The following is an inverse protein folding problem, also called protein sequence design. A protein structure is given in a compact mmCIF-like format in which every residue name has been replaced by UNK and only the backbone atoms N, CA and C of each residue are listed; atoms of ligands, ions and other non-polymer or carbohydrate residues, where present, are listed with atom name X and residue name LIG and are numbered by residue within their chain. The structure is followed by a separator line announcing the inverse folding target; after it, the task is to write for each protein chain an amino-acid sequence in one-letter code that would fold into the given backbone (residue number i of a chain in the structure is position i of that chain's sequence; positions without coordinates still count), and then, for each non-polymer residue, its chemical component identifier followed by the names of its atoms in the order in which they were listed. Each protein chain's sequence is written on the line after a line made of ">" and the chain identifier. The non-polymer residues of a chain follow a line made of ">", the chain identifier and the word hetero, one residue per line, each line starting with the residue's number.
data_IF_669786841073
#
_entry.id   IF_669786841073
#
_cell.length_a   1.000
_cell.length_b   1.000
_cell.length_c   1.000
_cell.angle_alpha   90.00
_cell.angle_beta   90.00
_cell.angle_gamma   90.00
#
_symmetry.space_group_name_H-M   'P 1'
#
loop_
_entity.id
_entity.type
_entity.pdbx_description
1 polymer ?
#
# COMPACT_ATOMS: atom_id res chain seq x y z
N UNK A 1 -89.25 -23.66 33.07
CA UNK A 1 -88.02 -23.19 33.69
C UNK A 1 -86.66 -23.09 33.49
N UNK A 2 -86.58 -24.31 32.46
CA UNK A 2 -84.91 -25.16 32.17
C UNK A 2 -84.73 -24.04 31.10
N UNK A 3 -85.60 -24.24 30.13
CA UNK A 3 -85.44 -23.72 28.86
C UNK A 3 -85.18 -22.38 28.65
N UNK A 4 -85.81 -21.29 29.38
CA UNK A 4 -85.43 -20.35 29.63
C UNK A 4 -83.93 -19.49 30.10
N UNK A 5 -83.60 -20.19 30.60
CA UNK A 5 -82.52 -20.49 31.47
C UNK A 5 -81.31 -20.78 30.27
N UNK A 6 -81.60 -21.60 29.38
CA UNK A 6 -80.57 -22.03 28.29
C UNK A 6 -80.48 -21.09 27.54
N UNK A 7 -81.37 -20.37 27.00
CA UNK A 7 -81.61 -19.53 26.25
C UNK A 7 -80.83 -18.35 26.62
N UNK A 8 -80.74 -17.51 27.69
CA UNK A 8 -80.05 -16.73 28.31
C UNK A 8 -78.37 -17.00 28.46
N UNK A 9 -78.59 -18.79 28.72
CA UNK A 9 -76.87 -18.56 28.35
C UNK A 9 -76.47 -18.88 27.12
N UNK A 10 -76.86 -19.07 26.03
CA UNK A 10 -76.81 -19.32 25.00
C UNK A 10 -76.25 -17.40 24.34
N UNK A 11 -77.52 -16.86 24.68
CA UNK A 11 -77.05 -15.10 24.76
C UNK A 11 -75.96 -15.00 25.07
N UNK A 12 -75.79 -15.47 26.12
CA UNK A 12 -74.36 -15.05 27.25
C UNK A 12 -73.41 -15.63 26.39
N UNK A 13 -73.55 -16.57 25.63
CA UNK A 13 -72.12 -17.33 25.27
C UNK A 13 -71.88 -16.83 23.91
N UNK A 14 -73.01 -15.98 23.40
CA UNK A 14 -72.87 -15.66 21.96
C UNK A 14 -72.90 -13.95 22.12
N UNK A 15 -71.75 -13.36 23.03
CA UNK A 15 -71.34 -12.28 23.51
C UNK A 15 -70.84 -11.68 22.68
N UNK A 16 -71.40 -10.94 22.08
CA UNK A 16 -70.67 -9.71 21.01
C UNK A 16 -69.23 -9.75 21.20
N UNK A 17 -68.31 -10.28 20.06
CA UNK A 17 -66.77 -9.76 20.05
C UNK A 17 -66.60 -8.66 19.74
N UNK A 18 -66.64 -7.76 21.09
CA UNK A 18 -66.07 -6.38 20.57
C UNK A 18 -65.19 -6.42 19.45
N UNK A 19 -65.66 -5.82 18.71
CA UNK A 19 -64.35 -5.97 17.35
C UNK A 19 -63.52 -4.30 17.95
N UNK A 20 -62.35 -4.77 18.72
CA UNK A 20 -61.28 -4.40 18.95
C UNK A 20 -60.85 -3.11 17.86
N UNK A 21 -61.00 -1.53 18.30
CA UNK A 21 -60.98 -0.64 17.48
C UNK A 21 -59.68 -0.77 16.53
N UNK A 22 -60.06 -0.62 15.02
CA UNK A 22 -58.81 -0.32 14.38
C UNK A 22 -57.85 0.22 14.80
N UNK A 23 -56.49 -0.07 14.36
CA UNK A 23 -55.58 0.65 14.61
C UNK A 23 -55.00 1.50 13.78
N UNK A 24 -55.60 2.72 13.78
CA UNK A 24 -55.31 3.81 12.70
C UNK A 24 -54.43 4.73 12.89
N UNK A 25 -53.61 4.71 11.88
CA UNK A 25 -52.25 6.06 11.96
C UNK A 25 -52.85 7.57 11.14
N UNK A 26 -52.28 8.69 11.65
CA UNK A 26 -52.73 9.58 10.83
C UNK A 26 -51.47 10.34 10.04
N UNK A 27 -51.60 10.66 8.94
CA UNK A 27 -51.10 11.48 7.70
C UNK A 27 -50.36 12.62 8.47
N UNK A 28 -49.11 12.58 9.01
CA UNK A 28 -48.29 14.14 9.40
C UNK A 28 -47.84 14.66 8.86
N UNK A 29 -47.90 16.30 8.62
CA UNK A 29 -46.78 16.96 7.81
C UNK A 29 -45.95 17.39 8.44
N UNK A 30 -44.58 17.50 8.13
CA UNK A 30 -43.50 17.81 9.02
C UNK A 30 -42.69 17.80 8.27
N UNK A 31 -41.10 18.09 8.82
CA UNK A 31 -39.91 17.76 8.70
C UNK A 31 -39.77 16.38 8.76
N UNK A 32 -38.92 15.66 7.22
CA UNK A 32 -39.14 14.39 7.17
C UNK A 32 -37.67 13.71 7.62
N UNK A 33 -36.64 13.35 7.45
CA UNK A 33 -35.47 12.93 7.70
C UNK A 33 -34.97 11.86 7.16
N UNK A 34 -34.52 10.82 6.51
CA UNK A 34 -33.95 10.10 6.05
C UNK A 34 -32.23 9.84 6.61
N UNK A 35 -32.11 9.08 7.72
CA UNK A 35 -31.34 8.56 8.12
C UNK A 35 -30.52 7.01 8.38
N UNK A 36 -29.09 7.42 7.90
CA UNK A 36 -28.54 5.92 7.62
C UNK A 36 -27.72 5.89 8.71
N UNK A 37 -28.27 4.38 9.92
CA UNK A 37 -26.98 4.56 10.83
C UNK A 37 -25.70 3.17 10.72
N UNK A 38 -25.09 3.32 11.62
CA UNK A 38 -23.64 2.59 10.69
C UNK A 38 -22.66 2.77 11.85
N UNK A 39 -22.22 1.77 12.23
CA UNK A 39 -20.83 1.74 13.23
C UNK A 39 -19.68 1.73 12.42
N UNK A 40 -18.26 2.21 12.82
CA UNK A 40 -17.40 2.48 12.25
C UNK A 40 -16.17 2.80 13.09
N UNK A 41 -14.83 2.98 12.77
CA UNK A 41 -13.85 2.94 13.84
C UNK A 41 -13.00 4.33 13.58
N UNK A 42 -12.84 4.60 14.42
CA UNK A 42 -12.39 6.36 14.47
C UNK A 42 -10.66 6.15 14.28
N UNK A 43 -10.43 6.54 13.21
CA UNK A 43 -8.75 6.46 12.61
C UNK A 43 -8.28 8.22 12.37
N UNK A 44 -7.25 8.30 12.29
CA UNK A 44 -6.60 9.28 12.24
C UNK A 44 -6.44 9.63 11.05
N UNK A 45 -6.86 10.47 10.24
CA UNK A 45 -6.56 11.35 8.46
C UNK A 45 -5.42 10.82 7.79
N UNK A 46 -4.25 11.28 8.66
CA UNK A 46 -2.80 11.17 8.54
C UNK A 46 -2.06 10.42 9.69
N UNK A 47 -1.22 9.51 8.66
CA UNK A 47 -0.78 8.52 9.98
C UNK A 47 0.96 8.34 9.39
N UNK A 48 1.85 9.07 9.95
CA UNK A 48 3.45 8.72 9.35
C UNK A 48 4.02 7.78 10.30
N UNK A 49 4.59 7.01 9.20
CA UNK A 49 4.97 5.57 9.90
C UNK A 49 6.70 6.01 10.46
N UNK A 50 7.43 5.32 11.32
CA UNK A 50 8.54 5.73 11.92
C UNK A 50 9.01 4.21 11.59
N UNK A 51 9.89 4.35 10.48
CA UNK A 51 10.98 3.47 10.01
C UNK A 51 12.14 2.98 10.37
N UNK A 52 12.47 2.23 9.93
CA UNK A 52 14.47 2.18 10.20
C UNK A 52 14.85 2.59 9.14
N UNK A 53 16.00 3.68 9.51
CA UNK A 53 17.28 4.11 8.70
C UNK A 53 17.48 3.91 7.33
N UNK A 54 17.36 4.55 6.63
CA UNK A 54 17.72 3.55 5.16
C UNK A 54 19.19 3.45 4.78
N UNK A 55 20.24 4.62 5.52
CA UNK A 55 21.56 4.37 5.61
C UNK A 55 21.79 2.80 6.39
N UNK A 56 20.89 2.15 7.38
CA UNK A 56 21.51 0.70 7.54
C UNK A 56 21.09 -0.43 6.07
N UNK A 57 19.97 0.15 5.57
CA UNK A 57 19.87 -0.76 4.27
C UNK A 57 20.81 -0.61 3.18
N UNK A 58 21.92 -0.25 3.58
CA UNK A 58 23.22 0.08 2.32
C UNK A 58 24.07 -1.20 2.21
N UNK A 59 24.11 -1.47 1.04
CA UNK A 59 24.77 -2.45 0.33
C UNK A 59 25.84 -3.14 0.76
N UNK A 60 27.14 -1.89 1.78
CA UNK A 60 28.22 -1.70 2.12
C UNK A 60 27.39 -2.04 3.48
N UNK A 61 26.42 -1.68 4.26
CA UNK A 61 26.96 -2.31 5.17
C UNK A 61 26.19 -3.28 5.98
N UNK A 62 25.66 -3.90 5.25
CA UNK A 62 25.15 -5.46 5.35
C UNK A 62 24.76 -5.68 6.88
N UNK A 63 23.65 -4.96 7.17
CA UNK A 63 23.08 -5.09 8.58
C UNK A 63 21.95 -5.37 7.98
N UNK A 64 20.81 -7.18 8.17
CA UNK A 64 19.74 -7.17 7.45
C UNK A 64 18.80 -7.14 8.48
N UNK A 65 19.32 -7.65 9.81
CA UNK A 65 18.59 -7.35 10.98
C UNK A 65 19.17 -6.51 12.44
N UNK A 66 18.64 -5.39 13.07
CA UNK A 66 18.37 -5.04 13.92
C UNK A 66 17.94 -5.41 15.42
N UNK A 67 18.34 -5.25 16.36
CA UNK A 67 17.26 -4.92 18.25
C UNK A 67 17.05 -4.13 17.94
N UNK A 68 16.10 -3.85 18.49
CA UNK A 68 15.40 -2.18 19.56
C UNK A 68 15.78 -2.27 20.51
N UNK A 69 16.64 -1.75 21.18
CA UNK A 69 17.67 -1.41 22.70
C UNK A 69 16.42 -1.12 23.01
N UNK A 70 15.63 -0.06 22.92
CA UNK A 70 15.01 0.79 23.59
C UNK A 70 13.59 2.09 22.69
N UNK A 71 12.27 1.56 23.19
CA UNK A 71 11.97 2.73 22.73
C UNK A 71 10.56 3.14 23.33
N UNK A 72 9.95 4.31 23.59
CA UNK A 72 8.73 5.32 24.02
C UNK A 72 7.88 4.62 24.51
N UNK A 73 7.45 4.12 25.30
CA UNK A 73 6.36 4.07 25.67
C UNK A 73 4.81 3.88 24.41
N UNK A 74 3.88 3.15 24.64
CA UNK A 74 2.95 2.63 23.53
C UNK A 74 1.43 4.35 24.48
N UNK A 75 1.63 5.27 23.10
CA UNK A 75 0.60 5.69 23.46
C UNK A 75 1.33 7.87 24.17
N UNK A 76 2.47 7.30 24.11
CA UNK A 76 3.49 8.24 24.78
C UNK A 76 3.06 9.78 22.97
N UNK A 77 2.55 10.67 23.66
CA UNK A 77 2.39 12.17 22.12
C UNK A 77 4.44 12.63 22.23
N UNK A 78 4.36 12.78 21.17
CA UNK A 78 5.74 13.12 20.85
C UNK A 78 5.61 14.36 19.63
N UNK A 79 6.52 15.31 20.09
CA UNK A 79 7.05 16.39 19.14
C UNK A 79 8.27 16.23 17.98
N UNK A 80 8.16 16.82 17.07
CA UNK A 80 9.01 17.01 15.65
C UNK A 80 10.23 16.73 16.49
N UNK A 81 10.97 15.63 15.78
CA UNK A 81 12.56 15.91 16.63
C UNK A 81 12.62 15.30 18.23
N UNK A 82 11.42 14.67 18.13
CA UNK A 82 11.36 14.30 20.36
C UNK A 82 11.99 12.52 19.71
N UNK A 83 12.79 12.22 20.90
CA UNK A 83 13.28 10.92 20.43
C UNK A 83 12.21 9.83 20.57
N UNK A 84 12.44 8.58 19.85
CA UNK A 84 11.31 7.52 19.66
C UNK A 84 11.81 6.43 20.01
N UNK A 85 13.10 5.48 19.34
CA UNK A 85 13.56 4.21 20.01
C UNK A 85 14.93 4.51 19.49
N UNK A 86 15.94 3.20 20.03
CA UNK A 86 17.05 3.57 20.35
C UNK A 86 17.49 1.78 19.28
N UNK A 87 17.91 2.35 18.43
CA UNK A 87 18.75 0.52 17.67
C UNK A 87 19.94 -0.19 18.42
N UNK A 88 20.06 -1.57 18.55
CA UNK A 88 21.61 -1.35 19.03
C UNK A 88 22.45 -1.20 18.94
N UNK A 89 23.55 -0.28 18.87
CA UNK A 89 25.03 0.16 18.87
C UNK A 89 25.65 -0.85 18.75
N UNK A 90 25.95 -1.47 19.22
CA UNK A 90 27.11 -2.36 19.97
C UNK A 90 26.94 -3.35 18.75
N UNK A 91 25.91 -3.81 18.15
CA UNK A 91 25.85 -4.72 16.50
C UNK A 91 26.72 -3.96 15.43
N UNK A 92 26.23 -2.70 15.48
CA UNK A 92 26.83 -1.70 14.75
C UNK A 92 28.04 -1.48 14.80
N UNK A 93 28.23 -1.34 16.24
CA UNK A 93 29.87 -0.87 16.28
C UNK A 93 30.94 -2.07 16.18
N UNK A 94 30.50 -3.07 16.69
CA UNK A 94 31.20 -4.56 15.87
C UNK A 94 31.69 -4.71 14.24
N UNK A 95 30.71 -4.28 13.73
CA UNK A 95 30.39 -4.25 12.39
C UNK A 95 31.74 -3.32 12.21
N UNK A 96 31.56 -2.31 12.76
CA UNK A 96 32.19 -0.99 12.24
C UNK A 96 33.44 -1.13 12.46
N UNK A 97 34.24 -1.29 13.91
CA UNK A 97 35.42 -1.65 14.34
C UNK A 97 36.14 -2.73 12.98
N UNK A 98 35.57 -3.73 13.34
CA UNK A 98 35.81 -4.95 11.66
C UNK A 98 36.56 -4.03 10.34
N UNK A 99 35.32 -3.05 9.89
CA UNK A 99 35.03 -2.42 8.69
C UNK A 99 36.41 -1.49 9.00
N UNK A 100 36.99 -0.78 9.47
CA UNK A 100 37.99 0.02 10.00
C UNK A 100 39.57 -0.63 10.02
N UNK A 101 39.35 -1.83 10.39
CA UNK A 101 40.12 -3.00 10.20
C UNK A 101 41.09 -3.44 9.22
N UNK A 102 39.95 -3.96 8.25
CA UNK A 102 39.95 -4.30 6.81
C UNK A 102 40.32 -2.98 6.00
N UNK A 103 39.81 -1.56 6.17
CA UNK A 103 40.24 -0.51 5.88
C UNK A 103 42.03 -0.01 6.18
N UNK A 104 42.16 -0.40 7.60
CA UNK A 104 43.67 -0.04 7.78
C UNK A 104 44.47 -1.23 6.71
N UNK A 105 44.30 -2.33 7.10
CA UNK A 105 44.73 -3.27 6.04
C UNK A 105 45.09 -3.44 4.78
N UNK A 106 44.04 -2.44 3.66
CA UNK A 106 43.85 -2.10 2.52
C UNK A 106 44.63 -1.20 2.46
N UNK A 107 45.27 0.26 3.25
CA UNK A 107 46.29 1.03 3.75
C UNK A 107 47.26 0.80 3.72
N UNK A 108 47.69 -0.26 4.48
CA UNK A 108 48.99 -0.83 4.59
C UNK A 108 49.26 -1.32 3.39
N UNK A 109 48.17 -2.15 2.91
CA UNK A 109 48.56 -2.72 1.35
C UNK A 109 48.72 -1.59 0.14
N UNK A 110 48.15 -0.93 0.25
CA UNK A 110 48.49 0.29 -0.64
C UNK A 110 49.80 1.33 -0.79
N UNK A 111 50.24 1.02 0.37
CA UNK A 111 51.61 2.07 0.69
C UNK A 111 52.94 1.03 0.16
N UNK A 112 52.63 -0.47 0.96
CA UNK A 112 53.28 -1.32 0.35
C UNK A 112 53.45 -1.54 -1.22
N UNK A 113 52.46 -1.75 -1.91
CA UNK A 113 52.55 -1.82 -3.41
C UNK A 113 53.29 -0.32 -4.02
N UNK A 114 52.79 0.50 -3.37
CA UNK A 114 53.38 1.98 -3.66
C UNK A 114 54.69 2.03 -3.89
N UNK A 115 55.40 1.67 -2.33
CA UNK A 115 56.84 1.50 -1.69
C UNK A 115 57.92 0.61 -2.75
N UNK A 116 57.14 -0.96 -2.82
CA UNK A 116 57.69 -1.88 -3.54
C UNK A 116 57.97 -1.24 -5.57
N UNK A 117 56.75 -0.33 -5.92
CA UNK A 117 56.58 -0.14 -7.51
C UNK A 117 57.93 1.19 -7.29
N UNK A 118 58.58 1.74 -6.01
CA UNK A 118 59.20 2.79 -6.20
C UNK A 118 60.37 2.27 -6.14
N UNK A 119 60.69 1.41 -5.70
CA UNK A 119 61.64 0.51 -5.57
C UNK A 119 62.53 -0.57 -6.64
N UNK A 120 61.49 -0.66 -7.26
CA UNK A 120 61.78 -1.76 -8.60
C UNK A 120 62.13 -0.78 -9.72
N UNK A 121 61.51 0.84 -9.76
CA UNK A 121 61.47 1.37 -10.78
C UNK A 121 63.00 2.21 -10.51
N UNK A 122 63.37 2.54 -9.17
CA UNK A 122 64.33 2.65 -9.09
C UNK A 122 65.61 1.78 -9.49
N UNK A 123 65.26 0.44 -9.06
CA UNK A 123 66.72 -0.11 -9.80
C UNK A 123 66.69 -0.53 -11.07
N UNK A 124 65.47 -0.44 -11.80
CA UNK A 124 65.44 -0.45 -13.46
C UNK A 124 65.70 0.75 -13.96
N UNK A 125 66.02 1.87 -13.12
CA UNK A 125 66.47 3.28 -13.54
C UNK A 125 68.08 3.13 -13.73
N UNK A 126 68.50 2.57 -12.74
CA UNK A 126 70.27 2.19 -12.17
C UNK A 126 70.49 1.45 -13.55
N UNK A 127 69.92 0.06 -14.14
CA UNK A 127 69.76 -0.90 -15.20
C UNK A 127 70.06 0.13 -16.47
N UNK A 128 69.34 1.11 -16.61
CA UNK A 128 69.25 1.82 -18.05
C UNK A 128 70.47 2.67 -17.78
N UNK A 129 70.64 2.97 -16.46
CA UNK A 129 72.34 4.44 -16.12
C UNK A 129 73.43 3.55 -16.77
N UNK A 130 73.70 2.09 -16.15
CA UNK A 130 74.30 1.08 -16.45
C UNK A 130 74.48 0.85 -17.65
N UNK A 131 73.88 0.36 -18.66
CA UNK A 131 73.39 0.57 -19.85
C UNK A 131 74.10 1.59 -20.69
N UNK A 132 73.89 2.44 -20.54
CA UNK A 132 74.22 4.15 -21.01
C UNK A 132 75.42 3.75 -21.17
N UNK A 133 76.21 3.87 -19.69
CA UNK A 133 77.30 3.93 -19.33
C UNK A 133 78.17 3.03 -20.51
N UNK A 134 77.76 2.10 -20.48
CA UNK A 134 78.30 0.28 -21.43
C UNK A 134 78.31 1.37 -22.41
N UNK A 135 77.25 1.78 -23.21
CA UNK A 135 77.17 1.94 -24.79
C UNK A 135 78.24 3.36 -24.75
N UNK A 136 78.83 4.45 -23.98
CA UNK A 136 79.75 5.29 -23.80
C UNK A 136 81.03 4.81 -24.04
N UNK A 137 81.33 3.17 -23.09
CA UNK A 137 82.56 2.71 -23.10
C UNK A 137 83.10 1.83 -24.75
N UNK A 138 81.63 1.21 -25.38
CA UNK A 138 82.19 0.78 -26.21
C UNK A 138 82.09 1.98 -27.54
N UNK A 139 81.27 3.27 -27.21
CA UNK A 139 82.11 4.02 -28.50
C UNK A 139 83.57 4.65 -28.00
N UNK A 140 84.33 4.70 -26.63
CA UNK A 140 84.98 5.15 -26.54
C UNK A 140 86.17 4.41 -27.12
N UNK A 141 85.89 3.21 -27.04
CA UNK A 141 86.02 1.88 -27.77
C UNK A 141 86.64 1.85 -28.95
N UNK A 142 85.78 1.75 -29.89
CA UNK A 142 85.31 1.87 -31.44
C UNK A 142 86.24 3.26 -31.87
N UNK A 143 86.26 4.56 -31.27
CA UNK A 143 86.80 5.86 -31.40
C UNK A 143 88.74 5.25 -31.44
N UNK A 144 89.02 4.97 -30.39
CA UNK A 144 90.32 3.85 -30.23
C UNK A 144 90.57 3.21 -31.29
N UNK A 145 89.55 2.42 -31.73
CA UNK A 145 90.54 1.55 -33.12
C UNK A 145 90.13 1.90 -34.08
N UNK A 146 90.65 3.60 -34.71
CA UNK A 146 90.69 3.95 -35.75
C UNK A 146 91.66 3.24 -36.85
N UNK A 147 92.88 3.00 -35.65
CA UNK A 147 94.48 2.67 -36.56
C UNK A 147 94.34 0.84 -36.63
N UNK A 148 93.37 0.09 -36.30
CA UNK A 148 93.38 -0.73 -35.76
C UNK A 148 93.34 -1.71 -37.19
N UNK A 149 93.38 -3.13 -37.13
CA UNK A 149 92.89 -3.66 -38.45
C UNK A 149 91.30 -3.88 -38.57
N UNK A 150 90.97 -4.14 -39.88
CA UNK A 150 90.05 -4.05 -40.48
C UNK A 150 88.98 -4.91 -39.72
N UNK A 151 89.21 -5.93 -38.97
CA UNK A 151 88.43 -7.35 -38.32
C UNK A 151 88.02 -6.60 -36.99
N UNK A 152 89.40 -5.63 -36.45
CA UNK A 152 88.94 -5.36 -34.70
C UNK A 152 87.89 -4.35 -35.20
N UNK A 153 88.05 -3.10 -35.91
CA UNK A 153 87.04 -1.78 -36.43
C UNK A 153 85.77 -2.82 -36.35
N UNK A 154 84.97 -3.84 -36.88
CA UNK A 154 84.27 -4.15 -37.18
C UNK A 154 83.68 -4.61 -36.14
N UNK A 155 84.60 -5.87 -35.15
CA UNK A 155 84.17 -6.16 -34.02
C UNK A 155 83.61 -5.03 -32.48
N UNK A 156 83.97 -3.96 -33.15
CA UNK A 156 84.87 -2.59 -31.75
C UNK A 156 82.62 -1.92 -32.17
N UNK A 157 82.40 -2.07 -33.96
CA UNK A 157 81.26 -1.73 -34.37
C UNK A 157 80.23 -2.36 -33.99
N UNK A 158 80.44 -3.86 -33.88
CA UNK A 158 79.27 -5.01 -33.54
C UNK A 158 79.30 -4.86 -32.42
N UNK A 159 79.88 -4.66 -31.13
CA UNK A 159 80.19 -4.20 -29.07
C UNK A 159 79.02 -3.72 -29.47
N UNK A 160 79.64 -1.90 -29.63
CA UNK A 160 78.69 -0.79 -29.70
C UNK A 160 77.31 -0.90 -30.35
N UNK A 161 76.86 -1.67 -31.64
CA UNK A 161 75.53 -1.94 -31.75
C UNK A 161 74.75 -2.98 -31.05
N UNK A 162 75.65 -3.56 -30.19
CA UNK A 162 75.10 -4.30 -29.60
C UNK A 162 75.08 -4.01 -27.94
N UNK A 163 75.59 -3.07 -27.44
CA UNK A 163 75.27 -2.24 -26.40
C UNK A 163 73.91 -1.27 -26.69
N UNK A 164 73.97 -0.45 -27.98
CA UNK A 164 72.54 0.69 -28.31
C UNK A 164 71.15 -0.61 -28.42
N UNK A 165 71.87 -1.71 -28.49
CA UNK A 165 70.25 -2.50 -28.65
C UNK A 165 69.65 -2.76 -27.43
N UNK A 166 70.99 -3.22 -26.25
CA UNK A 166 70.69 -3.47 -25.23
C UNK A 166 69.88 -2.47 -24.57
N UNK A 167 70.50 -0.98 -24.71
CA UNK A 167 70.19 0.19 -23.83
C UNK A 167 68.36 0.03 -24.41
N UNK A 168 68.13 0.37 -25.58
CA UNK A 168 66.47 0.08 -25.96
C UNK A 168 65.77 -0.97 -25.96
N UNK A 169 66.02 -2.01 -25.39
CA UNK A 169 65.75 -3.12 -24.85
C UNK A 169 65.27 -2.72 -23.01
N UNK A 170 66.26 -2.44 -22.27
CA UNK A 170 65.99 -1.57 -21.14
C UNK A 170 65.20 -0.77 -21.01
N UNK A 171 65.22 0.84 -22.11
CA UNK A 171 64.26 1.63 -22.49
C UNK A 171 62.91 1.31 -22.54
N UNK A 172 63.25 0.21 -23.43
CA UNK A 172 61.47 -0.25 -23.72
C UNK A 172 60.47 -1.19 -22.40
N UNK A 173 61.52 -1.47 -21.74
CA UNK A 173 61.45 -2.49 -20.35
C UNK A 173 61.26 -1.82 -19.67
N UNK A 174 61.31 -0.70 -19.58
CA UNK A 174 61.30 0.52 -18.50
C UNK A 174 60.00 1.20 -18.55
N UNK A 175 59.71 0.94 -19.93
CA UNK A 175 58.40 2.00 -19.92
C UNK A 175 57.33 0.71 -20.19
N UNK A 176 57.25 -0.49 -19.82
CA UNK A 176 56.08 -1.28 -19.80
C UNK A 176 56.08 -1.53 -18.07
N UNK A 177 57.30 -1.68 -17.61
CA UNK A 177 57.37 -1.84 -15.76
C UNK A 177 56.72 -0.55 -15.22
N UNK A 178 56.67 0.38 -16.07
CA UNK A 178 56.13 1.89 -15.22
C UNK A 178 54.39 1.54 -15.52
N UNK A 179 53.89 1.14 -16.42
CA UNK A 179 52.64 1.12 -16.72
C UNK A 179 52.59 -0.46 -15.97
N UNK A 180 53.16 -1.47 -15.72
CA UNK A 180 52.50 -2.46 -15.01
C UNK A 180 52.55 -1.80 -13.32
N UNK A 181 53.77 -1.32 -12.50
CA UNK A 181 53.64 -0.82 -11.35
C UNK A 181 52.32 0.22 -11.20
N UNK A 182 51.87 0.89 -12.50
CA UNK A 182 50.76 1.86 -12.11
C UNK A 182 49.51 1.29 -12.09
N UNK A 183 49.43 0.27 -12.59
CA UNK A 183 48.27 -0.73 -12.47
C UNK A 183 48.30 -1.96 -11.45
N UNK A 184 49.03 -1.76 -10.98
CA UNK A 184 49.53 -2.56 -9.51
C UNK A 184 48.75 -1.45 -8.48
N UNK A 185 49.44 -0.80 -7.71
CA UNK A 185 49.30 0.79 -7.35
C UNK A 185 47.65 1.09 -7.54
N UNK A 186 47.50 1.61 -8.82
CA UNK A 186 45.54 1.51 -8.76
C UNK A 186 44.70 0.49 -8.38
N UNK A 187 45.48 -0.80 -8.80
CA UNK A 187 44.60 -1.77 -8.25
C UNK A 187 43.80 -1.95 -6.74
N UNK A 188 45.05 -1.20 -5.72
CA UNK A 188 45.22 -0.88 -4.38
C UNK A 188 44.58 0.05 -3.97
N UNK A 189 44.71 1.06 -4.92
CA UNK A 189 43.42 2.52 -5.00
C UNK A 189 42.29 1.70 -4.91
N UNK A 190 42.20 1.35 -5.61
CA UNK A 190 40.38 0.97 -5.50
C UNK A 190 40.27 0.29 -4.61
N UNK A 191 40.47 -0.62 -4.26
CA UNK A 191 40.10 -1.54 -2.95
C UNK A 191 40.46 -0.43 -1.76
N UNK A 192 41.12 0.11 -1.28
CA UNK A 192 41.11 0.97 -0.42
C UNK A 192 40.02 2.00 -0.51
N UNK A 193 39.92 2.79 -1.79
CA UNK A 193 38.36 3.04 -1.68
C UNK A 193 37.28 2.39 -1.02
N UNK A 194 37.03 0.90 -1.92
CA UNK A 194 36.35 0.31 -1.18
C UNK A 194 35.66 0.44 -0.04
N UNK A 195 37.08 0.09 0.81
CA UNK A 195 36.84 -0.08 2.43
C UNK A 195 36.58 1.31 3.27
N UNK A 196 37.12 2.84 2.52
CA UNK A 196 37.15 3.53 3.12
C UNK A 196 35.30 4.43 2.73
N UNK A 197 34.59 3.77 1.95
CA UNK A 197 32.84 4.29 1.46
C UNK A 197 32.17 3.16 2.50
N UNK A 198 32.70 2.02 2.93
CA UNK A 198 32.61 1.10 3.41
C UNK A 198 31.97 1.50 5.08
N UNK A 199 33.69 2.38 5.67
CA UNK A 199 33.98 2.77 6.61
C UNK A 199 32.69 3.95 6.61
N UNK A 200 32.97 4.75 5.99
CA UNK A 200 31.70 6.03 5.54
C UNK A 200 30.50 6.19 5.81
N UNK A 201 29.78 4.95 5.37
CA UNK A 201 28.27 4.52 5.25
C UNK A 201 28.49 4.01 6.92
N UNK A 202 28.92 2.85 7.30
CA UNK A 202 29.01 2.29 8.53
C UNK A 202 28.65 3.65 9.52
N UNK A 203 29.49 4.81 9.81
CA UNK A 203 29.65 5.42 10.85
C UNK A 203 28.31 6.46 10.14
N UNK A 204 27.75 6.61 9.13
CA UNK A 204 26.85 7.46 8.76
C UNK A 204 25.18 6.94 9.57
N UNK A 205 25.60 5.33 9.04
CA UNK A 205 24.38 4.50 9.83
C UNK A 205 24.51 4.21 11.36
N UNK A 206 25.85 4.28 12.13
CA UNK A 206 25.70 4.76 13.43
C UNK A 206 25.35 6.34 13.99
N UNK A 207 25.33 7.17 13.42
CA UNK A 207 25.14 8.10 13.98
C UNK A 207 23.12 8.47 13.76
N UNK A 208 22.77 7.41 12.86
CA UNK A 208 21.25 7.80 12.68
C UNK A 208 20.18 6.32 13.75
N UNK A 209 21.13 5.90 14.29
CA UNK A 209 20.67 4.44 15.27
C UNK A 209 19.75 4.67 16.21
N UNK A 210 19.28 6.37 16.70
CA UNK A 210 18.16 6.93 17.76
C UNK A 210 17.31 7.12 17.06
N UNK A 211 16.01 6.96 16.53
CA UNK A 211 15.43 7.26 15.72
C UNK A 211 14.40 8.50 16.63
N UNK A 212 14.22 9.76 15.65
CA UNK A 212 13.26 10.44 15.96
C UNK A 212 11.98 10.92 15.64
N UNK A 213 11.05 11.15 16.29
CA UNK A 213 10.06 11.67 15.29
C UNK A 213 9.97 12.63 14.25
N UNK A 214 9.36 12.21 13.33
CA UNK A 214 9.37 13.15 11.61
C UNK A 214 8.30 14.08 11.94
N UNK A 215 7.47 13.91 12.53
CA UNK A 215 6.06 15.11 12.61
C UNK A 215 5.67 14.59 13.86
N UNK A 216 4.63 15.54 14.71
CA UNK A 216 3.95 15.13 15.94
C UNK A 216 2.96 14.38 15.85
N UNK A 217 3.07 13.59 16.97
CA UNK A 217 2.10 12.58 17.21
C UNK A 217 1.86 11.42 18.19
N UNK A 218 0.97 10.51 18.01
CA UNK A 218 0.92 9.56 19.41
C UNK A 218 1.64 8.20 18.82
N UNK A 219 2.89 8.05 19.33
CA UNK A 219 3.61 6.43 19.49
C UNK A 219 2.96 5.39 19.36
N UNK A 220 1.93 5.14 18.34
CA UNK A 220 1.35 3.55 18.13
C UNK A 220 2.52 2.35 17.95
N UNK A 221 2.30 1.18 18.15
CA UNK A 221 3.73 0.02 18.13
C UNK A 221 3.11 -0.49 16.71
N UNK A 222 3.77 -0.62 16.23
CA UNK A 222 3.86 -1.42 14.85
C UNK A 222 3.37 -2.81 15.26
N UNK A 223 2.84 -3.53 14.55
CA UNK A 223 3.06 -5.30 14.43
C UNK A 223 3.94 -5.71 13.27
N UNK A 224 4.58 -6.73 13.74
CA UNK A 224 4.95 -7.91 12.91
C UNK A 224 4.26 -9.07 12.13
N UNK A 225 4.77 -9.71 11.24
CA UNK A 225 4.01 -10.77 10.77
C UNK A 225 3.54 -11.73 11.15
N UNK A 226 3.07 -11.72 12.42
CA UNK A 226 2.30 -12.83 13.54
C UNK A 226 1.36 -12.25 14.20
N UNK A 227 1.36 -10.48 14.11
CA UNK A 227 0.54 -9.83 15.20
C UNK A 227 0.95 -9.37 16.07
N UNK A 228 2.43 -9.65 16.74
CA UNK A 228 3.11 -9.09 17.79
C UNK A 228 3.54 -8.02 18.06
N UNK A 229 2.75 -6.88 18.85
CA UNK A 229 3.49 -5.58 18.76
C UNK A 229 5.25 -5.34 18.94
N UNK A 230 5.31 -4.70 18.15
CA UNK A 230 6.95 -4.42 18.16
C UNK A 230 7.40 -3.57 19.40
N UNK A 231 8.13 -3.88 20.21
CA UNK A 231 8.96 -3.65 21.39
C UNK A 231 10.20 -3.67 21.93
N UNK A 232 10.75 -2.82 22.84
CA UNK A 232 11.94 -3.20 23.07
C UNK A 232 12.24 -4.98 23.21
N UNK A 233 13.89 -5.33 22.63
CA UNK A 233 14.30 -6.34 22.17
C UNK A 233 13.38 -7.12 21.40
N UNK A 234 12.62 -6.26 20.71
CA UNK A 234 11.90 -7.16 19.08
C UNK A 234 13.36 -6.76 18.07
N UNK A 235 13.06 -7.72 16.75
CA UNK A 235 13.99 -7.52 16.17
C UNK A 235 13.31 -7.21 15.00
N UNK A 236 13.86 -5.80 13.91
CA UNK A 236 13.33 -5.25 12.93
C UNK A 236 14.42 -5.57 11.70
N UNK A 237 13.81 -6.06 10.31
CA UNK A 237 14.74 -5.90 9.30
C UNK A 237 14.38 -5.14 8.39
N UNK A 238 14.85 -5.41 7.30
CA UNK A 238 14.87 -4.02 5.64
C UNK A 238 13.49 -4.44 4.97
N UNK A 239 13.08 -5.68 5.63
CA UNK A 239 11.59 -6.28 5.08
C UNK A 239 10.63 -6.15 5.64
N UNK A 240 10.74 -5.72 6.68
CA UNK A 240 9.97 -5.23 7.96
C UNK A 240 10.70 -3.62 8.84
N UNK A 241 10.10 -2.94 7.71
CA UNK A 241 11.29 -1.59 8.59
C UNK A 241 10.37 -0.81 9.40
N UNK A 242 8.92 -1.24 9.49
CA UNK A 242 8.25 -0.40 10.41
C UNK A 242 8.16 -0.56 11.73
N UNK A 243 8.48 0.53 12.70
CA UNK A 243 8.71 0.43 14.29
C UNK A 243 7.56 0.62 15.01
N UNK A 244 7.09 1.67 14.67
CA UNK A 244 5.52 2.92 14.96
C UNK A 244 5.14 3.54 13.87
N UNK A 245 3.94 3.63 14.08
CA UNK A 245 3.35 4.92 13.24
C UNK A 245 2.82 5.78 14.20
N UNK A 246 2.85 7.12 14.15
CA UNK A 246 2.09 8.50 14.49
C UNK A 246 0.87 8.83 13.64
N UNK A 247 0.13 8.92 14.02
CA UNK A 247 -1.25 9.04 13.97
C UNK A 247 -1.32 10.68 14.40
N UNK A 248 -2.02 11.50 13.31
CA UNK A 248 -1.97 13.18 13.90
C UNK A 248 -3.34 12.87 14.15
N UNK A 249 -3.61 12.99 15.44
CA UNK A 249 -4.82 13.51 16.28
C UNK A 249 -5.71 14.62 15.92
N UNK A 250 -5.12 15.67 15.40
CA UNK A 250 -5.77 16.89 15.21
C UNK A 250 -6.46 16.83 14.32
N UNK A 251 -6.47 15.40 13.27
CA UNK A 251 -7.76 15.36 12.23
C UNK A 251 -8.19 13.57 12.41
N UNK A 252 -9.31 13.67 12.64
CA UNK A 252 -9.80 12.45 12.78
C UNK A 252 -11.02 11.87 11.57
N UNK A 253 -10.65 10.59 10.98
CA UNK A 253 -12.30 10.25 10.62
C UNK A 253 -12.30 9.01 11.00
N UNK A 254 -13.87 9.19 10.36
CA UNK A 254 -14.44 8.05 10.84
C UNK A 254 -14.65 7.01 9.75
N UNK A 255 -13.91 5.62 9.85
CA UNK A 255 -13.87 4.64 8.80
C UNK A 255 -15.41 4.02 9.30
N UNK A 256 -16.25 3.72 8.28
CA UNK A 256 -17.58 2.96 8.25
C UNK A 256 -18.32 2.03 7.35
N UNK A 257 -18.43 1.14 7.49
CA UNK A 257 -19.52 0.51 6.37
C UNK A 257 -20.75 0.30 6.25
N UNK A 258 -21.37 0.56 5.11
CA UNK A 258 -22.71 0.99 4.53
C UNK A 258 -23.10 0.02 3.97
N UNK A 259 -24.47 -0.86 4.11
CA UNK A 259 -24.90 -1.88 3.74
C UNK A 259 -24.95 -1.53 1.84
N UNK A 260 -25.45 -2.78 0.78
CA UNK A 260 -25.66 -2.46 -0.34
C UNK A 260 -27.03 -1.79 -0.69
N UNK A 261 -27.85 -1.98 0.19
CA UNK A 261 -28.97 -1.16 0.29
C UNK A 261 -29.27 0.25 0.12
N UNK A 262 -28.41 0.15 1.37
CA UNK A 262 -28.42 1.99 2.15
C UNK A 262 -27.25 3.13 0.84
N UNK A 263 -26.46 2.34 0.82
CA UNK A 263 -25.28 2.97 0.10
C UNK A 263 -25.16 4.06 -1.58
N UNK A 264 -26.60 3.85 -2.40
CA UNK A 264 -27.32 4.56 -3.14
C UNK A 264 -27.86 6.06 -2.65
N UNK A 265 -28.07 5.97 -1.20
CA UNK A 265 -28.60 6.98 -0.59
C UNK A 265 -27.30 7.89 0.42
N UNK A 266 -26.20 7.20 0.24
CA UNK A 266 -24.81 7.82 0.98
C UNK A 266 -24.29 9.02 -0.21
N UNK A 267 -24.22 10.28 0.12
CA UNK A 267 -23.11 10.96 -1.22
C UNK A 267 -22.05 11.65 -0.24
N UNK A 268 -20.89 11.94 -1.35
CA UNK A 268 -20.32 12.73 -0.44
C UNK A 268 -20.82 14.49 -0.12
N UNK A 269 -20.54 15.06 1.08
CA UNK A 269 -20.73 15.79 1.78
C UNK A 269 -21.67 16.24 2.66
N UNK A 270 -22.43 14.95 2.46
CA UNK A 270 -23.42 14.00 3.45
C UNK A 270 -22.74 14.85 5.01
N UNK A 271 -24.01 15.62 5.94
CA UNK A 271 -23.88 15.89 7.54
C UNK A 271 -24.04 14.61 7.85
N UNK A 272 -22.78 14.20 9.15
CA UNK A 272 -23.05 13.10 10.20
C UNK A 272 -22.70 13.72 11.01
N UNK A 273 -23.66 13.33 11.86
CA UNK A 273 -23.76 12.93 13.69
C UNK A 273 -23.12 12.04 13.79
N UNK A 274 -22.03 12.01 15.09
CA UNK A 274 -21.37 10.91 15.34
C UNK A 274 -21.20 10.66 16.81
N UNK A 275 -21.27 9.38 17.37
CA UNK A 275 -21.58 9.66 18.84
C UNK A 275 -20.16 7.96 18.73
N UNK A 276 -19.28 8.32 19.89
CA UNK A 276 -18.93 7.23 20.70
C UNK A 276 -19.40 6.41 21.49
N UNK A 277 -18.76 4.88 21.71
CA UNK A 277 -19.10 4.26 22.67
C UNK A 277 -18.83 4.14 24.17
N UNK A 278 -17.27 5.01 24.19
CA UNK A 278 -16.93 5.13 24.81
C UNK A 278 -17.42 6.45 26.11
N UNK A 279 -17.74 7.52 25.15
CA UNK A 279 -18.20 8.78 25.62
C UNK A 279 -19.62 8.86 24.65
N UNK A 280 -20.89 7.91 25.69
CA UNK A 280 -22.07 8.25 24.96
C UNK A 280 -22.69 9.84 24.58
N UNK A 281 -22.66 10.14 26.10
CA UNK A 281 -23.13 12.28 25.86
C UNK A 281 -22.29 13.32 25.01
N UNK A 282 -21.38 12.75 24.49
CA UNK A 282 -20.63 13.05 23.43
C UNK A 282 -20.71 13.18 21.91
N UNK A 283 -21.78 13.89 21.78
CA UNK A 283 -22.02 14.39 20.00
C UNK A 283 -20.93 15.32 18.91
N UNK A 284 -20.48 14.70 18.16
CA UNK A 284 -19.30 15.14 17.29
C UNK A 284 -20.03 15.07 16.05
N UNK A 285 -19.99 16.27 15.02
CA UNK A 285 -20.39 16.68 14.02
C UNK A 285 -19.38 15.87 12.90
N UNK A 286 -19.58 16.11 11.74
CA UNK A 286 -19.09 15.26 10.56
C UNK A 286 -19.48 15.65 9.34
N UNK A 287 -19.06 14.96 8.20
CA UNK A 287 -19.31 14.87 6.63
C UNK A 287 -18.66 14.02 6.13
N UNK A 288 -19.59 12.91 5.33
CA UNK A 288 -18.85 12.32 4.48
C UNK A 288 -18.05 12.65 3.57
N UNK A 289 -17.14 12.47 3.46
CA UNK A 289 -15.61 12.53 2.56
C UNK A 289 -15.87 11.79 0.95
N UNK A 290 -15.80 10.45 1.22
CA UNK A 290 -15.57 9.61 0.18
C UNK A 290 -16.83 8.54 0.92
N UNK A 291 -17.10 7.78 -0.80
CA UNK A 291 -18.07 6.79 -0.41
C UNK A 291 -17.20 5.55 -1.33
N UNK A 292 -16.91 4.57 -1.01
CA UNK A 292 -16.28 3.91 -1.98
C UNK A 292 -16.65 3.22 -3.13
N UNK A 293 -16.78 2.92 -4.53
CA UNK A 293 -16.92 2.50 -5.87
C UNK A 293 -17.29 1.28 -5.30
N UNK A 294 -16.41 0.29 -5.23
CA UNK A 294 -16.48 -1.19 -5.11
C UNK A 294 -16.60 -1.64 -3.95
N UNK A 295 -17.69 -2.71 -3.41
CA UNK A 295 -18.42 -3.39 -2.41
C UNK A 295 -17.27 -4.27 -2.24
N UNK A 296 -17.09 -4.90 -0.72
CA UNK A 296 -16.21 -5.75 -0.17
C UNK A 296 -17.58 -7.12 0.32
N UNK A 297 -17.14 -8.15 0.33
CA UNK A 297 -17.81 -9.05 1.04
C UNK A 297 -17.77 -9.21 2.23
N UNK A 298 -18.80 -8.65 2.98
CA UNK A 298 -18.63 -8.99 4.83
C UNK A 298 -18.25 -10.18 5.44
N UNK A 299 -17.34 -10.48 6.08
CA UNK A 299 -16.62 -11.83 6.91
C UNK A 299 -17.89 -12.31 7.55
N UNK A 300 -18.29 -13.54 7.01
CA UNK A 300 -19.08 -14.52 7.29
C UNK A 300 -20.77 -13.92 7.05
N UNK A 301 -21.05 -13.17 6.12
CA UNK A 301 -21.94 -12.98 5.58
C UNK A 301 -22.01 -12.62 4.10
N UNK A 302 -23.18 -13.26 3.19
CA UNK A 302 -23.34 -12.73 1.76
C UNK A 302 -23.36 -11.75 1.86
N UNK A 303 -23.63 -10.37 2.59
CA UNK A 303 -23.69 -8.91 2.66
C UNK A 303 -22.95 -8.51 2.00
N UNK A 304 -22.70 -7.44 0.83
CA UNK A 304 -21.68 -6.29 0.37
C UNK A 304 -21.61 -5.37 0.82
N UNK A 305 -20.70 -4.64 1.62
CA UNK A 305 -20.33 -3.49 2.15
C UNK A 305 -19.66 -2.55 1.71
N UNK A 306 -19.98 -1.46 1.70
CA UNK A 306 -19.02 -0.13 1.05
C UNK A 306 -18.16 0.56 2.26
N UNK A 307 -17.13 1.20 2.15
CA UNK A 307 -16.39 1.96 2.75
C UNK A 307 -16.73 3.26 2.57
N UNK A 308 -17.46 4.08 3.86
CA UNK A 308 -17.41 5.54 3.53
C UNK A 308 -16.92 6.01 4.60
N UNK A 309 -15.76 7.11 4.05
CA UNK A 309 -14.99 7.83 5.42
C UNK A 309 -15.49 9.08 5.78
N UNK A 310 -15.80 9.22 6.96
CA UNK A 310 -16.59 10.65 7.46
C UNK A 310 -15.60 11.48 8.56
N UNK A 311 -15.28 12.72 7.99
CA UNK A 311 -14.53 13.36 8.29
C UNK A 311 -15.21 14.00 9.94
N UNK A 312 -14.40 13.57 10.78
CA UNK A 312 -14.59 14.32 12.06
C UNK A 312 -14.53 16.03 12.42
N UNK A 313 -15.26 16.53 12.33
CA UNK A 313 -15.55 18.32 13.07
C UNK A 313 -14.96 18.37 14.60
N UNK A 314 -13.62 18.87 14.97
CA UNK A 314 -13.06 19.46 16.42
C UNK A 314 -12.08 18.55 16.60
N UNK A 315 -11.29 18.78 17.36
CA UNK A 315 -10.63 17.85 18.16
C UNK A 315 -10.61 17.39 19.31
N UNK A 316 -10.54 16.45 20.22
CA UNK A 316 -11.04 16.44 21.49
C UNK A 316 -10.43 14.88 21.86
N UNK A 317 -9.25 15.28 22.58
CA UNK A 317 -8.03 15.31 23.24
C UNK A 317 -8.37 13.46 23.84
N UNK A 318 -9.96 13.33 23.86
CA UNK A 318 -10.52 12.22 24.73
C UNK A 318 -10.56 11.00 23.77
N UNK A 319 -10.63 11.64 22.47
CA UNK A 319 -10.72 10.51 21.19
C UNK A 319 -9.41 9.72 20.72
N UNK A 320 -9.43 8.49 20.39
CA UNK A 320 -7.90 7.59 20.35
C UNK A 320 -8.81 7.10 19.40
N UNK A 321 -7.38 6.30 18.39
CA UNK A 321 -7.49 5.42 17.18
C UNK A 321 -8.37 4.42 17.44
N UNK A 322 -8.97 3.76 16.75
CA UNK A 322 -9.59 2.41 17.26
C UNK A 322 -10.83 2.59 18.10
N UNK A 323 -11.21 3.65 18.55
CA UNK A 323 -12.52 3.54 19.42
C UNK A 323 -13.66 3.42 18.14
N UNK A 324 -14.46 2.78 18.50
CA UNK A 324 -15.72 2.34 18.02
C UNK A 324 -16.71 3.69 18.05
N UNK A 325 -16.87 4.15 16.53
CA UNK A 325 -18.00 5.37 16.45
C UNK A 325 -19.61 4.77 16.01
N UNK A 326 -20.40 5.48 16.46
CA UNK A 326 -22.22 4.94 15.84
C UNK A 326 -22.19 6.52 14.72
N UNK A 327 -22.30 5.95 13.54
CA UNK A 327 -22.32 7.04 12.52
C UNK A 327 -23.82 7.34 12.25
N UNK A 328 -24.46 8.65 12.64
CA UNK A 328 -25.82 9.04 11.68
C UNK A 328 -25.60 10.06 10.70
N UNK A 329 -25.37 9.59 9.34
CA UNK A 329 -25.70 9.96 8.21
C UNK A 329 -26.74 10.42 7.92
N UNK A 330 -26.87 11.71 7.61
CA UNK A 330 -28.48 12.38 7.18
C UNK A 330 -28.26 12.50 5.30
N UNK A 331 -29.11 11.83 4.75
CA UNK A 331 -29.19 11.55 3.54
C UNK A 331 -30.16 12.22 2.99
N UNK A 332 -31.29 12.61 3.75
CA UNK A 332 -32.22 13.57 2.77
C UNK A 332 -32.91 14.32 3.94
N UNK A 333 -33.52 15.65 3.87
CA UNK A 333 -34.05 16.75 4.74
C UNK A 333 -35.08 17.05 3.52
N UNK A 334 -36.55 16.58 4.21
CA UNK A 334 -37.47 16.70 3.29
C UNK A 334 -38.52 17.64 4.36
N UNK A 335 -38.35 18.97 3.71
CA UNK A 335 -39.76 19.95 4.34
C UNK A 335 -41.03 20.36 4.33
N UNK A 336 -42.01 19.94 5.07
CA UNK A 336 -43.45 19.99 4.85
C UNK A 336 -43.80 18.98 4.20
N UNK A 337 -43.11 17.24 4.26
CA UNK A 337 -43.96 16.22 3.33
C UNK A 337 -45.07 16.19 4.21
N UNK A 338 -45.82 15.04 3.55
CA UNK A 338 -47.02 14.74 4.71
C UNK A 338 -45.99 12.93 4.48
N UNK A 339 -45.98 12.41 5.91
CA UNK A 339 -45.57 11.19 5.60
C UNK A 339 -46.68 10.40 6.63
N UNK A 340 -46.23 8.96 6.37
CA UNK A 340 -47.51 8.08 7.32
C UNK A 340 -46.46 7.00 7.88
N UNK A 341 -47.00 5.68 8.78
CA UNK A 341 -45.84 4.92 9.36
C UNK A 341 -45.89 3.85 7.82
N UNK A 342 -44.90 3.20 7.62
CA UNK A 342 -44.28 2.61 6.27
C UNK A 342 -45.59 1.19 6.64
N UNK A 343 -45.91 0.50 7.94
CA UNK A 343 -46.78 -0.58 7.72
C UNK A 343 -48.27 0.11 6.80
N UNK A 344 -48.45 1.00 6.77
CA UNK A 344 -49.60 1.51 6.93
C UNK A 344 -49.81 1.21 5.11
N UNK A 345 -48.84 1.18 4.62
CA UNK A 345 -48.86 1.11 3.02
C UNK A 345 -48.75 -0.41 2.73
N UNK A 346 -50.02 -0.43 1.59
CA UNK A 346 -49.83 -2.18 1.39
C UNK A 346 -49.71 -2.42 -0.77
N UNK A 347 -49.83 -3.44 -0.74
CA UNK A 347 -49.32 -3.78 -2.19
C UNK A 347 -48.32 -4.22 -2.37
N UNK A 348 -47.52 -3.83 -3.55
CA UNK A 348 -46.62 -4.49 -4.53
C UNK A 348 -45.38 -3.75 -5.11
N UNK A 349 -44.45 -3.34 -5.64
CA UNK A 349 -43.48 -2.51 -6.11
C UNK A 349 -44.24 -1.40 -7.13
N UNK A 350 -45.44 -2.64 -7.82
CA UNK A 350 -46.02 -1.26 -8.88
C UNK A 350 -47.22 -0.55 -8.50
N UNK A 351 -47.70 -1.24 -7.41
CA UNK A 351 -49.13 -0.45 -7.43
C UNK A 351 -49.49 -0.68 -5.91
N UNK A 352 -49.31 1.08 -4.68
CA UNK A 352 -48.74 0.64 -3.62
C UNK A 352 -49.98 1.84 -3.19
N UNK A 353 -51.15 1.40 -1.97
CA UNK A 353 -52.17 1.95 -1.56
C UNK A 353 -52.30 1.84 -0.49
N UNK A 354 -53.22 2.94 0.00
CA UNK A 354 -53.57 2.81 1.96
C UNK A 354 -54.97 2.34 2.01
N UNK A 355 -55.61 1.82 2.90
CA UNK A 355 -56.99 1.99 3.59
C UNK A 355 -57.07 3.53 3.97
N UNK A 356 -58.08 4.04 3.61
CA UNK A 356 -58.45 4.77 4.21
C UNK A 356 -59.47 4.80 5.60
N UNK A 357 -59.14 5.23 6.41
CA UNK A 357 -60.15 5.11 7.77
C UNK A 357 -61.34 6.47 7.99
N UNK A 358 -63.11 5.56 7.69
CA UNK A 358 -64.06 6.89 7.74
C UNK A 358 -65.52 6.03 7.54
N UNK A 359 -66.48 6.18 7.73
CA UNK A 359 -67.77 5.85 7.32
C UNK A 359 -67.92 4.72 6.39
N UNK A 360 -67.16 4.96 5.29
CA UNK A 360 -66.84 3.96 4.13
C UNK A 360 -65.81 3.62 3.97
N UNK A 361 -65.00 2.75 4.18
CA UNK A 361 -63.44 2.91 3.79
C UNK A 361 -63.14 2.68 2.44
N UNK A 362 -61.81 2.72 1.86
CA UNK A 362 -61.36 2.49 0.65
C UNK A 362 -60.33 2.64 0.31
N UNK A 363 -59.64 1.80 -0.44
CA UNK A 363 -58.38 1.69 -0.86
C UNK A 363 -57.72 3.00 -1.73
N UNK A 364 -57.15 3.69 -1.17
CA UNK A 364 -56.58 5.06 -1.95
C UNK A 364 -55.27 4.30 -2.40
N UNK A 365 -55.41 4.75 -3.60
CA UNK A 365 -53.77 4.77 -4.28
C UNK A 365 -52.59 5.97 -3.99
N UNK A 366 -51.11 5.48 -3.45
CA UNK A 366 -50.99 6.49 -3.24
C UNK A 366 -49.40 7.06 -3.90
N UNK A 367 -48.65 7.75 -3.93
CA UNK A 367 -47.03 8.10 -4.48
C UNK A 367 -46.06 7.69 -3.58
N UNK A 368 -45.61 6.95 -3.03
CA UNK A 368 -44.33 6.42 -2.00
C UNK A 368 -43.01 7.36 -2.37
N UNK A 369 -42.57 7.89 -1.49
CA UNK A 369 -41.23 8.67 -1.90
C UNK A 369 -39.96 8.01 -0.90
N UNK A 370 -39.30 8.92 -0.69
CA UNK A 370 -38.06 8.38 0.53
C UNK A 370 -39.23 7.88 1.62
N UNK A 371 -38.34 6.56 2.46
CA UNK A 371 -38.01 5.92 3.57
C UNK A 371 -37.30 6.03 4.30
N UNK A 372 -37.71 6.22 5.86
CA UNK A 372 -37.02 5.85 6.73
C UNK A 372 -37.49 4.49 7.48
N UNK A 373 -36.85 3.86 8.60
CA UNK A 373 -37.26 2.65 9.10
C UNK A 373 -38.74 2.78 9.46
N UNK A 374 -39.39 4.08 9.81
CA UNK A 374 -40.38 3.64 10.54
C UNK A 374 -41.94 4.48 9.84
N UNK A 375 -41.49 5.14 8.70
CA UNK A 375 -42.68 6.48 8.29
C UNK A 375 -41.75 5.98 6.42
N UNK A 376 -43.17 6.72 6.01
CA UNK A 376 -42.78 6.81 4.71
C UNK A 376 -43.21 7.62 3.89
N UNK A 377 -42.76 8.81 3.65
CA UNK A 377 -42.86 9.99 2.85
C UNK A 377 -44.24 10.01 1.63
N UNK A 378 -45.21 10.38 1.58
CA UNK A 378 -46.10 10.15 0.26
C UNK A 378 -46.42 11.39 -0.54
N UNK A 379 -45.85 11.51 -1.46
CA UNK A 379 -45.87 12.30 -2.83
C UNK A 379 -47.43 13.04 -3.32
N UNK A 380 -48.25 12.04 -3.75
CA UNK A 380 -49.41 12.40 -3.87
C UNK A 380 -50.58 11.31 -3.13
N UNK A 381 -51.54 11.49 -3.14
CA UNK A 381 -53.08 10.87 -2.96
C UNK A 381 -53.27 10.57 -1.13
N UNK A 382 -52.81 11.55 -0.47
CA UNK A 382 -52.91 11.74 1.12
C UNK A 382 -52.95 13.20 1.52
N UNK A 383 -53.41 13.84 1.74
CA UNK A 383 -53.55 14.97 2.63
C UNK A 383 -53.30 14.69 4.23
N UNK A 384 -52.66 16.06 5.02
CA UNK A 384 -52.48 15.95 6.56
C UNK A 384 -53.40 15.72 7.21
N UNK A 385 -53.74 15.56 8.07
CA UNK A 385 -54.71 14.63 9.37
C UNK A 385 -55.46 13.82 8.22
N UNK A 386 -55.15 13.35 7.72
CA UNK A 386 -56.06 12.04 6.91
C UNK A 386 -55.58 10.32 8.08
N UNK A 387 -56.70 9.94 7.88
CA UNK A 387 -56.83 8.65 8.93
C UNK A 387 -56.30 7.30 8.36
N UNK A 388 -55.28 6.33 8.26
CA UNK A 388 -55.02 5.22 7.57
C UNK A 388 -55.46 4.19 8.59
N UNK A 389 -55.67 2.83 8.18
CA UNK A 389 -55.34 1.76 8.72
C UNK A 389 -54.14 0.96 8.93
N UNK A 390 -53.82 0.15 9.84
CA UNK A 390 -52.52 -0.37 10.12
C UNK A 390 -52.24 -1.09 9.49
N UNK A 391 -53.65 -1.75 9.27
CA UNK A 391 -54.06 -3.23 9.45
C UNK A 391 -55.06 -2.92 8.21
N UNK A 392 -54.88 -4.55 7.15
CA UNK A 392 -56.28 -4.74 5.97
C UNK A 392 -57.28 -5.10 6.88
N UNK A 393 -58.59 -4.41 6.52
CA UNK A 393 -60.03 -4.57 7.12
C UNK A 393 -60.42 -5.83 6.61
N UNK A 394 -61.21 -7.17 7.56
CA UNK A 394 -61.49 -7.98 7.32
C UNK A 394 -62.05 -8.12 5.49
N UNK A 395 -63.07 -7.15 5.53
CA UNK A 395 -63.44 -6.70 4.14
C UNK A 395 -62.80 -6.38 2.90
N UNK A 396 -61.60 -6.32 2.71
CA UNK A 396 -60.44 -6.23 1.97
C UNK A 396 -61.17 -6.02 0.41
N UNK A 397 -61.41 -6.94 -0.06
CA UNK A 397 -61.44 -7.48 -1.36
C UNK A 397 -62.52 -6.63 -2.19
N UNK A 398 -63.59 -6.43 -1.42
CA UNK A 398 -64.85 -5.42 -1.75
C UNK A 398 -64.88 -3.45 -1.32
N UNK A 399 -63.65 -3.03 -1.24
CA UNK A 399 -63.19 -2.03 -0.65
C UNK A 399 -63.25 -1.51 -1.93
N UNK A 400 -63.78 -0.48 -2.80
CA UNK A 400 -63.33 0.47 -3.96
C UNK A 400 -62.02 1.09 -4.10
N UNK A 401 -61.02 1.04 -5.01
CA UNK A 401 -59.91 1.66 -5.24
C UNK A 401 -60.16 2.39 -5.91
N UNK A 402 -59.35 3.64 -5.70
CA UNK A 402 -59.79 4.94 -5.87
C UNK A 402 -57.85 5.60 -6.39
N UNK A 403 -58.16 6.43 -6.68
CA UNK A 403 -57.12 7.58 -7.22
C UNK A 403 -56.16 6.86 -8.26
N UNK A 404 -56.85 6.15 -9.25
CA UNK A 404 -55.99 5.27 -10.53
C UNK A 404 -55.01 5.95 -11.44
N UNK A 405 -55.66 7.60 -11.48
CA UNK A 405 -55.34 8.39 -12.46
C UNK A 405 -53.51 8.41 -11.76
N UNK A 406 -53.25 8.39 -10.31
CA UNK A 406 -52.33 7.99 -9.75
C UNK A 406 -51.56 7.43 -10.40
N UNK A 407 -51.43 5.94 -10.72
CA UNK A 407 -51.19 5.06 -11.03
C UNK A 407 -50.71 5.26 -12.40
N UNK A 408 -51.63 5.28 -13.24
CA UNK A 408 -51.36 5.98 -14.66
C UNK A 408 -50.56 7.23 -14.90
N UNK A 409 -49.94 8.06 -13.95
CA UNK A 409 -49.06 8.98 -13.99
C UNK A 409 -47.44 8.88 -13.81
N UNK A 410 -47.69 7.63 -12.60
CA UNK A 410 -46.33 7.08 -12.13
C UNK A 410 -46.04 5.98 -13.20
N UNK A 411 -46.67 5.69 -14.07
CA UNK A 411 -46.58 4.35 -14.71
C UNK A 411 -46.01 5.12 -16.21
N UNK A 412 -46.67 5.88 -16.67
CA UNK A 412 -46.06 6.80 -17.71
C UNK A 412 -44.78 7.83 -17.15
N UNK A 413 -44.58 8.36 -16.15
CA UNK A 413 -43.00 8.54 -16.12
C UNK A 413 -41.91 7.81 -15.34
N UNK A 414 -42.38 6.55 -15.30
CA UNK A 414 -41.17 5.24 -15.73
C UNK A 414 -41.19 4.57 -17.32
N UNK A 415 -42.31 4.61 -17.78
CA UNK A 415 -41.89 4.56 -19.21
C UNK A 415 -41.42 5.25 -19.87
N UNK A 416 -41.58 6.94 -19.31
CA UNK A 416 -40.59 8.05 -20.21
C UNK A 416 -39.24 8.24 -19.62
N UNK A 417 -38.65 7.63 -18.59
CA UNK A 417 -37.53 7.23 -17.97
C UNK A 417 -36.60 5.96 -18.22
N UNK A 418 -37.55 5.20 -18.61
CA UNK A 418 -36.47 4.20 -19.53
C UNK A 418 -37.08 4.39 -20.84
N UNK A 419 -37.12 5.04 -21.74
CA UNK A 419 -37.45 5.11 -22.78
C UNK A 419 -36.07 6.47 -23.35
N UNK A 420 -35.79 7.28 -21.86
CA UNK A 420 -34.70 8.47 -22.60
C UNK A 420 -33.55 7.79 -22.43
N UNK A 421 -33.42 6.19 -21.57
CA UNK A 421 -31.76 6.02 -21.38
C UNK A 421 -31.25 4.91 -22.35
N UNK A 422 -32.55 4.78 -23.33
CA UNK A 422 -32.43 3.73 -24.68
C UNK A 422 -31.51 4.95 -25.79
N UNK A 423 -31.26 5.90 -25.51
CA UNK A 423 -30.47 6.33 -26.53
C UNK A 423 -28.91 6.89 -26.71
N UNK A 424 -28.69 6.13 -26.70
CA UNK A 424 -26.96 6.11 -27.13
C UNK A 424 -26.06 4.86 -27.26
N UNK A 425 -26.89 4.00 -28.66
CA UNK A 425 -26.00 3.07 -29.15
C UNK A 425 -27.21 3.69 -30.82
N UNK A 426 -25.87 4.04 -31.75
CA UNK A 426 -26.54 4.24 -32.90
C UNK A 426 -25.90 2.86 -33.65
N UNK A 427 -26.71 2.55 -34.64
CA UNK A 427 -26.24 1.59 -35.44
C UNK A 427 -25.18 2.33 -36.52
N UNK A 428 -24.45 2.12 -37.27
CA UNK A 428 -23.85 2.40 -38.55
C UNK A 428 -23.48 0.98 -38.92
N UNK A 429 -24.35 0.24 -39.39
CA UNK A 429 -24.19 -0.98 -40.52
C UNK A 429 -23.61 0.60 -41.77
N UNK A 430 -22.77 0.22 -42.74
CA UNK A 430 -22.76 0.64 -44.02
C UNK A 430 -20.84 0.51 -44.64
N UNK A 431 -21.61 -0.98 -45.33
CA UNK A 431 -20.48 -1.17 -46.15
C UNK A 431 -20.21 0.07 -47.31
N UNK A 432 -19.00 -0.32 -47.60
CA UNK A 432 -18.00 0.44 -49.03
C UNK A 432 -17.06 -0.81 -48.96
N UNK A 433 -16.61 -0.99 -49.52
CA UNK A 433 -15.17 -1.59 -50.27
C UNK A 433 -14.37 -0.45 -50.55
N UNK A 434 -12.94 -1.03 -50.68
CA UNK A 434 -11.81 -0.85 -51.29
C UNK A 434 -10.65 0.10 -51.36
N UNK A 435 -9.74 0.53 -51.16
CA UNK A 435 -8.15 0.18 -51.35
C UNK A 435 -7.31 0.31 -50.79
N UNK A 436 -6.52 -0.30 -51.07
CA UNK A 436 -4.71 -0.28 -51.00
C UNK A 436 -3.68 0.85 -50.05
N UNK A 437 -3.49 0.76 -49.71
CA UNK A 437 -2.11 1.59 -49.31
C UNK A 437 -1.01 1.15 -48.11
N UNK A 438 0.18 0.30 -48.63
CA UNK A 438 1.34 -0.12 -48.16
C UNK A 438 2.22 0.54 -48.34
N UNK A 439 2.77 1.12 -47.15
CA UNK A 439 3.80 1.78 -46.29
C UNK A 439 4.68 0.78 -45.84
N UNK A 440 6.20 1.02 -45.74
CA UNK A 440 6.68 -0.36 -45.14
C UNK A 440 8.19 0.13 -44.09
N UNK A 441 7.94 -1.04 -43.34
CA UNK A 441 8.86 -1.24 -42.08
C UNK A 441 10.84 -1.02 -43.00
N UNK A 442 11.68 -0.21 -42.30
CA UNK A 442 12.75 -0.69 -42.75
C UNK A 442 13.79 -1.95 -41.93
N UNK A 443 14.01 -2.53 -43.08
CA UNK A 443 15.05 -3.62 -43.61
C UNK A 443 16.25 -3.38 -42.59
N UNK A 444 16.60 -4.70 -41.65
CA UNK A 444 17.94 -4.39 -41.09
C UNK A 444 18.41 -5.71 -41.87
N UNK A 445 19.63 -5.69 -42.93
CA UNK A 445 20.03 -6.98 -43.33
C UNK A 445 21.20 -7.55 -42.00
N UNK A 446 21.36 -8.75 -42.21
CA UNK A 446 21.83 -10.08 -42.94
C UNK A 446 22.95 -10.17 -42.44
N UNK A 447 23.35 -11.83 -42.49
CA UNK A 447 23.87 -12.67 -42.78
C UNK A 447 25.74 -12.94 -42.14
N UNK A 448 26.34 -14.08 -42.30
CA UNK A 448 25.13 -14.71 -41.92
C UNK A 448 26.66 -16.37 -41.20
N UNK A 449 25.97 -17.26 -41.00
CA UNK A 449 26.19 -18.69 -40.86
C UNK A 449 27.45 -19.20 -39.96
N UNK A 450 27.12 -20.18 -39.21
CA UNK A 450 26.97 -21.56 -39.26
C UNK A 450 26.23 -22.67 -38.34
N UNK A 451 25.21 -23.54 -38.64
CA UNK A 451 25.38 -24.61 -38.01
C UNK A 451 26.20 -25.97 -38.27
N UNK A 452 26.22 -27.25 -37.66
CA UNK A 452 25.25 -28.18 -36.92
C UNK A 452 26.66 -28.80 -36.06
N UNK A 453 25.61 -28.90 -35.45
CA UNK A 453 26.52 -30.40 -34.00
C UNK A 453 25.20 -30.99 -32.94
N UNK A 454 24.54 -31.88 -33.39
CA UNK A 454 24.14 -32.62 -33.01
C UNK A 454 24.70 -33.59 -31.64
N UNK A 455 23.63 -33.84 -30.37
CA UNK A 455 23.70 -35.13 -29.87
C UNK A 455 23.96 -35.40 -28.60
N UNK A 456 23.15 -35.08 -27.77
CA UNK A 456 22.60 -36.60 -26.78
C UNK A 456 22.82 -36.42 -25.62
N UNK A 457 21.71 -36.35 -24.95
CA UNK A 457 22.24 -37.18 -22.93
C UNK A 457 22.24 -38.69 -23.38
N UNK A 458 22.61 -39.35 -22.02
CA UNK A 458 21.91 -39.94 -21.19
C UNK A 458 22.23 -39.94 -19.57
N UNK A 459 21.07 -39.73 -18.34
CA UNK A 459 21.66 -40.24 -17.10
C UNK A 459 21.26 -41.72 -17.30
N UNK A 460 20.68 -42.15 -16.27
CA UNK A 460 21.23 -42.29 -14.90
C UNK A 460 22.34 -43.14 -14.40
N UNK A 461 21.74 -43.48 -12.97
CA UNK A 461 22.09 -44.68 -11.98
C UNK A 461 23.78 -43.79 -11.15
N UNK A 462 23.56 -44.36 -9.94
CA UNK A 462 23.02 -45.45 -8.92
C UNK A 462 24.07 -45.55 -7.86
N UNK A 463 23.45 -45.30 -6.66
CA UNK A 463 23.77 -45.36 -5.10
C UNK A 463 24.43 -47.12 -5.22
N UNK A 464 25.01 -47.47 -4.58
CA UNK A 464 25.15 -48.23 -3.32
C UNK A 464 26.28 -47.53 -1.67
N UNK A 465 25.44 -47.97 -0.59
CA UNK A 465 25.72 -48.51 0.53
C UNK A 465 27.03 -48.88 0.85
N UNK A 466 27.66 -48.83 1.88
CA UNK A 466 28.28 -49.94 2.91
C UNK A 466 29.14 -49.26 3.77
N UNK A 467 29.45 -48.85 4.78
CA UNK A 467 29.55 -49.85 6.10
C UNK A 467 30.55 -49.54 7.14
N UNK A 468 30.73 -49.68 8.28
CA UNK A 468 32.12 -50.09 8.98
C UNK A 468 32.56 -48.68 9.78
N UNK A 469 32.24 -48.39 11.17
CA UNK A 469 32.59 -49.55 12.41
C UNK A 469 33.34 -48.86 12.99
N UNK A 470 33.71 -48.66 14.20
CA UNK A 470 34.36 -48.98 15.83
C UNK A 470 35.77 -48.10 15.39
N UNK A 471 36.28 -47.49 16.30
CA UNK A 471 36.30 -47.84 18.11
C UNK A 471 37.15 -46.76 18.53
N UNK A 472 36.89 -46.09 19.89
CA UNK A 472 37.68 -46.36 20.76
C UNK A 472 38.89 -45.02 20.77
N UNK A 473 38.50 -44.37 21.72
CA UNK A 473 39.29 -44.32 22.96
C UNK A 473 40.84 -43.09 23.15
N UNK A 474 40.44 -42.43 24.36
CA UNK A 474 41.42 -41.87 25.17
C UNK A 474 42.30 -40.76 24.88
N UNK A 475 42.14 -39.92 25.11
CA UNK A 475 42.80 -38.68 26.72
C UNK A 475 42.22 -37.65 26.48
#
# INVERSE_FOLDING_TARGET
>A
VSMAALLVLVILLTGTREKEPPVTAEARQGTFEVLVYTSGTLEAENSEKIVIPEELGGRNVRIYEIKITDIVEEGTVVQEGDYVASLDHKAVEEVLVQAREEMEQALSDFEDAKMDSNLNLSNNRDQIINAREQVEQMKIILDESVYESPSVIRKAEMDLEKAHRTLEQELSAYTLRVQQAAARVNRRVVILNQHENRVKELEEAYRVLNIHAPKPGMVIYAKDRFGDKIKSGSTVSRWMPVIATLPDLSRMISVTWVNEIDISKVKAGQKVTLGTDAFPEKQLEGEVITVANIGQPMPRSDAKVFEVRIRVFGSDPDLRPAMTTSNVIQTGVYTEEVYIPTDAIFGNDSLRYVYMYGKSPFRQVVEAGDENENFTIIKKGLKAGDRVLMAPPENEKDLPLRGMEIYEEIRAREAAQRSGTGGASSPAEGEAAAEAGETPLPEVQGQPGTTPGTASSPGPSGNPRQSGSQDQNRR
#
